data_IF_700861980733
#
_entry.id   IF_700861980733
#
_cell.length_a   1.000
_cell.length_b   1.000
_cell.length_c   1.000
_cell.angle_alpha   90.00
_cell.angle_beta   90.00
_cell.angle_gamma   90.00
#
_symmetry.space_group_name_H-M   'P 1'
#
loop_
_entity.id
_entity.type
_entity.pdbx_description
1 polymer ?
#
# COMPACT_ATOMS: atom_id res chain seq x y z
N UNK A 1 3.30 17.76 8.99
CA UNK A 1 4.11 17.14 9.31
C UNK A 1 5.61 16.93 9.08
N UNK A 2 7.15 16.12 9.08
CA UNK A 2 7.78 15.96 7.97
C UNK A 2 8.01 14.91 7.63
N UNK A 3 7.10 14.48 7.13
CA UNK A 3 7.00 13.17 5.94
C UNK A 3 7.93 13.01 4.68
N UNK A 4 7.97 14.49 3.96
CA UNK A 4 8.78 14.54 2.94
C UNK A 4 10.21 14.31 2.91
N UNK A 5 10.55 13.35 1.82
CA UNK A 5 11.90 12.57 2.25
C UNK A 5 12.39 12.23 3.19
N UNK A 6 11.52 11.48 4.21
CA UNK A 6 11.90 10.60 5.62
C UNK A 6 12.26 9.02 4.92
N UNK A 7 13.08 8.80 5.43
CA UNK A 7 13.58 7.27 4.65
C UNK A 7 12.31 5.97 5.94
N UNK A 8 10.95 6.22 5.68
CA UNK A 8 10.50 5.36 6.43
C UNK A 8 11.02 3.88 6.47
N UNK A 9 10.84 3.12 5.14
CA UNK A 9 11.47 2.40 5.32
C UNK A 9 12.66 1.51 5.82
N UNK A 10 13.67 2.47 5.64
CA UNK A 10 14.63 2.14 6.19
C UNK A 10 15.08 2.18 7.80
N UNK A 11 14.16 3.37 8.31
CA UNK A 11 14.25 3.31 9.91
C UNK A 11 13.62 2.29 10.33
N UNK A 12 11.90 1.89 9.75
CA UNK A 12 11.64 0.51 10.14
C UNK A 12 12.43 -0.71 10.05
N UNK A 13 12.95 -0.87 9.09
CA UNK A 13 13.66 -1.76 8.77
C UNK A 13 15.16 -1.82 9.75
N UNK A 14 15.55 -0.89 10.57
CA UNK A 14 16.38 -1.18 11.07
C UNK A 14 16.32 -1.23 12.70
N UNK A 15 14.75 -1.06 12.84
CA UNK A 15 13.94 -1.28 14.32
C UNK A 15 13.81 -2.52 13.99
N UNK A 16 12.96 -3.37 13.23
CA UNK A 16 12.27 -4.14 13.33
C UNK A 16 13.30 -5.44 12.80
N UNK A 17 14.57 -5.27 12.43
CA UNK A 17 15.00 -5.81 11.78
C UNK A 17 14.86 -7.05 11.12
N UNK A 18 14.30 -6.84 9.94
CA UNK A 18 13.34 -7.16 9.00
C UNK A 18 12.66 -6.45 7.77
N UNK A 19 12.62 -7.42 6.52
CA UNK A 19 12.57 -6.42 4.98
C UNK A 19 10.99 -5.64 5.70
N UNK A 20 11.15 -4.72 4.92
CA UNK A 20 9.89 -3.73 4.65
C UNK A 20 10.09 -2.70 3.47
N UNK A 21 9.23 -2.86 3.35
CA UNK A 21 8.23 -2.46 1.70
C UNK A 21 7.54 -1.70 2.49
N UNK A 22 7.33 0.14 1.88
CA UNK A 22 6.28 0.91 2.16
C UNK A 22 5.58 1.23 0.58
N UNK A 23 4.70 1.56 1.06
CA UNK A 23 3.83 2.03 -0.55
C UNK A 23 2.57 2.55 0.16
N UNK A 24 1.93 3.35 -1.25
CA UNK A 24 0.49 4.53 -0.64
C UNK A 24 -0.46 3.35 0.09
N UNK A 25 -1.33 3.94 0.77
CA UNK A 25 -1.78 2.99 1.33
C UNK A 25 -3.64 2.49 0.38
N UNK A 26 -3.93 3.27 -0.79
CA UNK A 26 -4.79 2.67 -1.52
C UNK A 26 -3.94 1.74 -2.47
N UNK A 27 -2.79 1.56 -3.38
CA UNK A 27 -2.23 0.89 -3.37
C UNK A 27 -2.00 -1.11 -2.43
N UNK A 28 -1.77 -0.37 -1.42
CA UNK A 28 -1.90 -1.19 -0.45
C UNK A 28 -2.86 -2.15 0.09
N UNK A 29 -4.16 -1.58 -0.18
CA UNK A 29 -5.26 -2.02 -0.02
C UNK A 29 -6.09 -3.12 -1.29
N UNK A 30 -5.22 -2.19 -3.00
CA UNK A 30 -5.09 -2.60 -4.23
C UNK A 30 -5.16 -4.06 -3.64
N UNK A 31 -3.75 -4.05 -3.18
CA UNK A 31 -2.93 -5.23 -3.77
C UNK A 31 -3.66 -6.01 -2.69
N UNK A 32 -4.19 -5.93 -1.52
CA UNK A 32 -4.81 -7.16 -0.46
C UNK A 32 -6.49 -7.39 -1.48
N UNK A 33 -6.73 -6.96 -1.81
CA UNK A 33 -8.15 -7.19 -2.86
C UNK A 33 -7.48 -8.33 -4.11
N UNK A 34 -6.54 -7.66 -4.85
CA UNK A 34 -5.63 -8.61 -5.83
C UNK A 34 -5.24 -10.27 -5.06
N UNK A 35 -4.80 -9.93 -3.57
CA UNK A 35 -4.23 -11.12 -3.39
C UNK A 35 -4.99 -12.38 -3.04
N UNK A 36 -5.85 -11.63 -1.91
CA UNK A 36 -6.84 -12.27 -1.36
C UNK A 36 -8.53 -12.13 -0.72
N UNK A 37 -8.95 -10.65 -1.24
CA UNK A 37 -10.28 -10.46 -1.98
C UNK A 37 -11.25 -10.83 -3.11
N UNK A 38 -11.44 -9.93 -3.64
CA UNK A 38 -12.87 -9.76 -5.17
C UNK A 38 -11.81 -10.20 -5.82
N UNK A 39 -10.67 -9.59 -6.38
CA UNK A 39 -9.53 -9.57 -7.40
C UNK A 39 -8.95 -11.08 -7.26
N UNK A 40 -8.80 -12.09 -6.21
CA UNK A 40 -7.77 -12.90 -5.97
C UNK A 40 -7.71 -14.16 -7.63
N UNK A 41 -8.75 -14.15 -8.46
CA UNK A 41 -8.81 -14.77 -9.44
C UNK A 41 -8.47 -13.96 -11.01
N UNK A 42 -8.46 -12.93 -10.90
CA UNK A 42 -8.16 -11.91 -12.25
C UNK A 42 -7.64 -11.66 -12.37
N UNK A 43 -6.94 -11.66 -13.49
CA UNK A 43 -5.53 -11.15 -14.20
C UNK A 43 -5.34 -9.95 -14.15
N UNK A 44 -6.49 -8.96 -14.34
CA UNK A 44 -6.13 -7.68 -13.73
C UNK A 44 -7.65 -6.88 -13.06
N UNK A 45 -7.12 -6.19 -12.27
CA UNK A 45 -7.91 -5.44 -11.64
C UNK A 45 -7.57 -3.91 -11.18
N UNK A 46 -8.96 -3.20 -11.20
CA UNK A 46 -8.11 -1.86 -10.52
C UNK A 46 -9.84 -1.06 -9.41
N UNK A 47 -8.67 -1.06 -8.56
CA UNK A 47 -9.60 -0.71 -7.05
C UNK A 47 -9.97 1.33 -7.26
N UNK A 48 -10.97 1.31 -7.05
CA UNK A 48 -11.35 2.94 -6.61
C UNK A 48 -12.24 3.45 -5.07
N UNK A 49 -11.53 3.42 -4.28
CA UNK A 49 -11.59 4.16 -2.82
C UNK A 49 -12.01 5.54 -2.93
N UNK A 50 -13.19 5.91 -2.50
CA UNK A 50 -14.49 6.97 -2.61
C UNK A 50 -14.27 7.19 -0.77
N UNK A 51 -13.77 8.11 -0.50
CA UNK A 51 -14.06 8.35 1.51
C UNK A 51 -13.82 10.16 0.89
N UNK A 52 -13.36 10.53 2.22
CA UNK A 52 -13.12 12.26 2.13
C UNK A 52 -12.02 12.89 1.26
N UNK A 53 -11.30 11.90 0.14
CA UNK A 53 -11.03 11.79 -1.05
C UNK A 53 -11.16 10.96 -2.09
N UNK A 54 -10.61 10.90 -3.45
CA UNK A 54 -10.30 9.50 -4.13
C UNK A 54 -9.09 9.01 -4.29
N UNK A 55 -9.43 7.89 -4.34
CA UNK A 55 -7.93 7.03 -4.59
C UNK A 55 -8.03 5.97 -5.50
N UNK A 56 -6.63 5.87 -6.17
CA UNK A 56 -7.17 4.90 -6.69
C UNK A 56 -5.52 3.41 -6.98
N UNK A 57 -5.57 2.33 -7.29
CA UNK A 57 -4.71 1.51 -7.03
C UNK A 57 -4.89 0.14 -8.39
#
# INVERSE_FOLDING_TARGET
>A
MRWNNYPLAKTLKNKLNLPVVVDNDVNVGAWGEYQVGAGKKQDNMMAVFIGTGIGGG
#
